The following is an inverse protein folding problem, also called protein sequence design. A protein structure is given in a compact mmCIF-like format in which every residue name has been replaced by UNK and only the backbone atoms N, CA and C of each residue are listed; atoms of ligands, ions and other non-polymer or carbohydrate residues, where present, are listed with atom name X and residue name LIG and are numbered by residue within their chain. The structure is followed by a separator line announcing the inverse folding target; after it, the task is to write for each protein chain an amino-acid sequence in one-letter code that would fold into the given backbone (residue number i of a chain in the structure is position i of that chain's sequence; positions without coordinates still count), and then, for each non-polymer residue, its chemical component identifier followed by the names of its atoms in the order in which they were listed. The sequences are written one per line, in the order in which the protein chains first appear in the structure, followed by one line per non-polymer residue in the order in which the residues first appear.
data_IF_180073633406
#
_entry.id   IF_180073633406
#
_cell.length_a   1.000
_cell.length_b   1.000
_cell.length_c   1.000
_cell.angle_alpha   90.00
_cell.angle_beta   90.00
_cell.angle_gamma   90.00
#
_symmetry.space_group_name_H-M   'P 1'
#
loop_
_entity.id
_entity.type
_entity.pdbx_description
1 polymer ?
#
# COMPACT_ATOMS: atom_id res chain seq x y z
N UNK A 1 -10.93 -24.66 -5.12
CA UNK A 1 -9.86 -23.60 -4.57
C UNK A 1 -10.30 -22.47 -4.23
N UNK A 2 -10.56 -22.02 -2.98
CA UNK A 2 -11.04 -20.55 -2.69
C UNK A 2 -9.90 -19.40 -3.29
N UNK A 3 -10.34 -18.17 -3.66
CA UNK A 3 -9.86 -17.09 -4.76
C UNK A 3 -8.98 -16.72 -3.13
N UNK A 4 -7.73 -16.69 -3.53
CA UNK A 4 -6.65 -16.05 -2.68
C UNK A 4 -7.00 -14.39 -2.90
N UNK A 5 -7.18 -13.89 -1.60
CA UNK A 5 -7.44 -12.34 -1.80
C UNK A 5 -6.40 -11.65 -2.62
N UNK A 6 -6.26 -10.93 -2.95
CA UNK A 6 -4.81 -9.76 -3.98
C UNK A 6 -5.71 -8.64 -3.38
N UNK A 7 -4.28 -7.98 -2.46
CA UNK A 7 -4.07 -6.50 -2.62
C UNK A 7 -3.22 -5.93 -3.25
N UNK A 8 -3.83 -4.15 -4.14
CA UNK A 8 -2.61 -3.88 -4.74
C UNK A 8 -2.34 -2.93 -3.55
N UNK A 9 -1.05 -2.30 -3.83
CA UNK A 9 -0.07 -1.88 -4.09
C UNK A 9 0.18 -1.05 -4.53
N UNK A 10 0.55 0.51 -4.46
CA UNK A 10 0.32 1.77 -5.11
C UNK A 10 2.46 1.78 -4.78
N UNK A 11 3.83 1.84 -5.18
CA UNK A 11 4.79 2.35 -5.13
C UNK A 11 5.11 3.50 -5.94
N UNK A 12 6.03 4.14 -5.16
CA UNK A 12 6.82 5.74 -5.50
C UNK A 12 7.44 5.68 -5.20
N UNK A 13 9.05 6.15 -5.74
CA UNK A 13 10.00 6.89 -5.38
C UNK A 13 10.48 8.14 -5.33
N UNK A 14 10.54 8.65 -3.76
CA UNK A 14 10.33 10.04 -3.51
C UNK A 14 12.09 10.38 -2.67
N UNK A 15 13.01 11.10 -3.18
CA UNK A 15 13.75 11.47 -2.06
C UNK A 15 14.48 10.65 -1.57
N UNK A 16 15.12 9.55 -2.47
CA UNK A 16 15.92 8.05 -1.97
C UNK A 16 14.70 7.30 -1.08
N UNK A 17 13.94 7.56 -0.98
CA UNK A 17 12.97 6.28 -0.63
C UNK A 17 11.99 5.71 -0.90
N UNK A 18 11.57 4.28 -0.78
CA UNK A 18 10.48 4.03 -1.83
C UNK A 18 9.27 4.03 -0.45
N UNK A 19 8.17 4.67 -0.95
CA UNK A 19 6.91 4.88 0.19
C UNK A 19 5.87 3.65 -1.19
N UNK A 20 5.11 3.34 0.21
CA UNK A 20 4.12 2.26 -0.21
C UNK A 20 2.84 2.24 0.19
N UNK A 21 2.12 2.47 -0.39
CA UNK A 21 0.79 2.74 0.35
C UNK A 21 -0.31 1.18 -0.50
N UNK A 22 -0.72 1.05 0.66
CA UNK A 22 -1.95 -0.50 0.35
C UNK A 22 -3.65 0.38 0.43
N UNK A 23 -4.17 0.91 -0.84
CA UNK A 23 -5.34 1.82 -0.50
C UNK A 23 -6.33 1.20 0.06
N UNK A 24 -6.99 0.09 -0.05
CA UNK A 24 -7.82 -1.05 0.93
C UNK A 24 -7.56 -1.16 2.15
N UNK A 25 -6.22 -0.99 2.71
CA UNK A 25 -6.56 -0.49 4.09
C UNK A 25 -5.75 0.60 4.79
N UNK A 26 -6.18 1.59 3.31
CA UNK A 26 -5.59 2.99 4.17
C UNK A 26 -4.21 3.12 4.71
N UNK A 27 -2.94 2.13 4.79
CA UNK A 27 -2.03 2.07 5.61
C UNK A 27 -0.87 2.39 4.39
N UNK A 28 0.54 3.03 5.00
CA UNK A 28 1.28 3.39 4.24
C UNK A 28 2.77 3.02 5.19
N UNK A 29 3.57 2.25 4.02
CA UNK A 29 5.20 2.29 4.97
C UNK A 29 6.12 2.58 3.91
N UNK A 30 7.44 2.85 4.31
CA UNK A 30 8.04 2.81 3.23
C UNK A 30 9.44 2.75 3.68
N UNK A 31 10.46 2.34 2.76
CA UNK A 31 12.18 1.94 2.69
C UNK A 31 13.03 2.65 2.01
N UNK A 32 14.14 2.32 2.51
CA UNK A 32 15.00 2.92 1.44
C UNK A 32 15.70 1.85 0.66
N UNK A 33 15.75 0.56 0.68
CA UNK A 33 15.94 -0.57 0.15
C UNK A 33 15.31 -0.98 -1.11
N UNK A 34 15.14 -1.07 -2.23
CA UNK A 34 14.21 -1.42 -2.91
C UNK A 34 13.99 -2.99 -2.71
N UNK A 35 14.79 -3.39 -2.92
CA UNK A 35 14.61 -5.25 -1.83
C UNK A 35 13.75 -5.48 -1.07
N UNK A 36 13.59 -4.88 -0.18
CA UNK A 36 12.73 -4.62 0.94
C UNK A 36 11.19 -4.40 1.20
N UNK A 37 10.57 -4.00 -0.78
CA UNK A 37 9.57 -3.07 -0.90
C UNK A 37 8.36 -5.01 -0.53
N UNK A 38 8.79 -5.90 -1.44
CA UNK A 38 7.67 -6.85 -1.60
C UNK A 38 7.50 -7.49 0.06
N UNK A 39 8.19 -7.65 1.07
CA UNK A 39 8.57 -7.84 2.20
C UNK A 39 7.73 -7.00 3.06
N UNK A 40 7.80 -5.96 3.46
CA UNK A 40 7.32 -4.51 4.21
C UNK A 40 6.15 -4.43 3.36
N UNK A 41 5.69 -4.31 2.36
CA UNK A 41 3.90 -4.55 2.13
C UNK A 41 3.13 -5.69 2.64
N UNK A 42 3.83 -7.06 2.72
CA UNK A 42 3.35 -8.21 2.69
C UNK A 42 3.07 -8.27 4.21
N UNK A 43 3.98 -7.71 5.23
CA UNK A 43 4.17 -7.88 6.85
C UNK A 43 3.12 -6.56 7.19
N UNK A 44 2.90 -5.49 6.52
CA UNK A 44 2.00 -4.54 6.70
C UNK A 44 0.96 -5.30 6.81
N UNK A 45 0.85 -5.94 5.54
CA UNK A 45 -0.91 -6.21 5.02
C UNK A 45 -1.42 -7.87 6.03
N UNK A 46 -0.64 -8.02 6.98
CA UNK A 46 -0.40 -9.44 7.42
C UNK A 46 -0.43 -8.80 8.67
N UNK A 47 0.14 -8.07 9.25
CA UNK A 47 -0.19 -7.23 10.94
C UNK A 47 -1.10 -6.31 10.98
N UNK A 48 -2.03 -5.76 9.72
CA UNK A 48 -2.88 -4.83 10.24
C UNK A 48 -4.34 -5.90 10.24
N UNK A 49 -4.29 -7.11 9.42
CA UNK A 49 -5.16 -7.65 9.12
C UNK A 49 -5.24 -9.00 10.15
N UNK A 50 -4.11 -9.16 11.02
CA UNK A 50 -4.13 -10.35 11.78
C UNK A 50 -4.37 -11.54 11.21
N UNK A 51 -3.75 -11.56 9.94
CA UNK A 51 -3.58 -13.01 9.21
C UNK A 51 -2.13 -13.13 9.09
N UNK A 52 -1.81 -14.49 8.35
CA UNK A 52 -1.12 -14.98 8.14
C UNK A 52 -0.25 -14.43 6.07
N UNK A 53 0.60 -14.20 6.52
CA UNK A 53 1.34 -13.97 4.62
C UNK A 53 1.08 -14.26 3.72
N UNK A 54 1.28 -15.94 4.20
CA UNK A 54 0.88 -16.77 3.01
C UNK A 54 -0.82 -17.16 2.70
N UNK A 55 -1.63 -16.18 3.60
CA UNK A 55 -3.33 -16.29 2.83
C UNK A 55 -3.20 -15.36 1.80
N UNK A 56 -3.19 -14.66 1.70
CA UNK A 56 -3.31 -13.50 0.46
C UNK A 56 -2.32 -13.17 -0.75
N UNK A 57 -2.20 -12.10 -1.26
CA UNK A 57 -1.13 -11.95 -2.37
C UNK A 57 -1.27 -10.65 -2.58
N UNK A 58 -0.34 -10.24 -3.46
CA UNK A 58 0.13 -8.68 -3.05
C UNK A 58 0.57 -8.50 -4.70
N UNK A 59 -0.52 -7.30 -5.29
CA UNK A 59 0.35 -6.80 -6.74
C UNK A 59 0.62 -5.60 -6.71
N UNK A 60 1.65 -5.08 -6.88
CA UNK A 60 2.14 -3.65 -7.04
C UNK A 60 2.35 -3.01 -8.18
N UNK A 61 2.24 -1.97 -8.41
CA UNK A 61 2.33 -0.96 -9.09
C UNK A 61 3.39 0.13 -9.08
N UNK A 62 3.92 0.43 -9.70
CA UNK A 62 5.42 1.13 -9.73
C UNK A 62 4.56 2.70 -10.62
N UNK A 63 4.54 3.76 -9.37
CA UNK A 63 4.33 5.09 -10.48
C UNK A 63 5.51 6.18 -10.36
N UNK A 64 5.45 7.17 -10.77
CA UNK A 64 6.32 8.40 -10.42
C UNK A 64 5.90 8.82 -8.81
N UNK A 65 6.81 9.69 -8.41
CA UNK A 65 6.46 10.29 -7.03
C UNK A 65 4.90 11.12 -6.96
N UNK A 66 4.96 12.08 -8.19
CA UNK A 66 3.69 12.95 -8.52
C UNK A 66 2.60 11.95 -8.59
N UNK A 67 2.16 11.14 -9.16
CA UNK A 67 0.94 10.23 -9.28
C UNK A 67 1.04 9.25 -7.42
N UNK A 68 2.07 9.35 -7.41
CA UNK A 68 2.15 8.13 -5.74
C UNK A 68 0.80 9.49 -4.94
N UNK A 69 1.82 10.41 -4.93
CA UNK A 69 1.55 12.16 -4.15
C UNK A 69 -0.16 12.30 -4.54
N UNK A 70 -0.36 12.39 -5.90
CA UNK A 70 -1.71 12.33 -6.14
C UNK A 70 -2.63 11.36 -5.97
N UNK A 71 -2.56 10.18 -5.95
CA UNK A 71 -3.88 9.11 -5.63
C UNK A 71 -3.11 8.98 -4.18
N UNK A 72 -2.34 9.14 -2.99
CA UNK A 72 -2.76 9.20 -2.02
C UNK A 72 -3.35 10.48 -1.60
N UNK A 73 -3.23 11.43 -1.64
CA UNK A 73 -3.66 12.94 -1.45
C UNK A 73 -5.45 12.67 -1.68
N UNK A 74 -5.49 12.35 -2.81
CA UNK A 74 -7.41 12.06 -3.69
C UNK A 74 -7.52 11.28 -2.41
N UNK A 75 -7.40 10.19 -1.94
CA UNK A 75 -7.95 9.11 -1.23
C UNK A 75 -7.73 9.63 -0.11
N UNK A 76 -6.90 10.34 1.17
CA UNK A 76 -7.44 11.20 2.12
C UNK A 76 -8.08 11.98 2.47
N UNK A 77 -8.15 12.56 1.30
CA UNK A 77 -9.46 13.59 0.74
C UNK A 77 -10.92 13.17 0.90
N UNK A 78 -10.88 11.65 0.34
CA UNK A 78 -12.35 11.21 0.60
C UNK A 78 -12.44 10.49 1.73
N UNK A 79 -11.79 9.84 2.13
CA UNK A 79 -11.95 9.77 3.70
C UNK A 79 -12.55 11.08 4.97
N UNK A 80 -12.30 11.69 4.39
CA UNK A 80 -12.35 12.99 5.28
C UNK A 80 -13.63 13.56 5.12
N UNK A 81 -14.40 13.90 3.85
CA UNK A 81 -15.58 13.48 3.14
C UNK A 81 -16.85 12.94 3.84
N UNK A 82 -16.18 11.58 3.42
CA UNK A 82 -17.21 10.19 4.03
C UNK A 82 -17.16 10.62 5.55
N UNK A 83 -16.39 10.92 6.30
CA UNK A 83 -16.49 11.16 8.02
C UNK A 83 -17.96 12.49 8.31
N UNK A 84 -17.43 13.25 7.53
CA UNK A 84 -18.63 14.45 7.61
C UNK A 84 -20.15 14.74 7.51
N UNK A 85 -20.53 12.98 6.96
CA UNK A 85 -21.63 13.02 6.58
C UNK A 85 -21.86 11.92 7.86
#
# INVERSE_FOLDING_TARGET
MSEQRVFKAVVGKEAGWWNIWVPELDHVTSTRKSRKIALYTRSLIAAVLGVEESSFRVERELVSAEEFERRYTEAVRAVNVQEKL
#
